data_IF_324129344748
#
_entry.id   IF_324129344748
#
_cell.length_a   1.000
_cell.length_b   1.000
_cell.length_c   1.000
_cell.angle_alpha   90.00
_cell.angle_beta   90.00
_cell.angle_gamma   90.00
#
_symmetry.space_group_name_H-M   'P 1'
#
loop_
_entity.id
_entity.type
_entity.pdbx_description
1 polymer ?
#
# COMPACT_ATOMS: atom_id res chain seq x y z
N UNK A 1 -25.54 32.50 16.53
CA UNK A 1 -24.07 31.59 16.83
C UNK A 1 -22.57 31.68 17.06
N UNK A 2 -22.70 33.20 17.76
CA UNK A 2 -21.44 33.57 17.51
C UNK A 2 -20.44 33.11 19.14
N UNK A 3 -21.18 31.87 19.43
CA UNK A 3 -20.72 31.95 21.22
C UNK A 3 -19.70 30.60 21.28
N UNK A 4 -19.59 30.12 19.80
CA UNK A 4 -18.80 28.95 19.99
C UNK A 4 -17.17 29.09 19.51
N UNK A 5 -16.94 30.54 19.03
CA UNK A 5 -15.66 30.34 18.15
C UNK A 5 -14.80 31.21 19.35
N UNK A 6 -15.32 31.91 20.24
CA UNK A 6 -14.98 32.25 21.88
C UNK A 6 -13.86 31.16 22.73
N UNK A 7 -14.42 29.88 22.63
CA UNK A 7 -14.15 28.90 23.86
C UNK A 7 -12.85 27.79 22.87
N UNK A 8 -12.76 28.23 21.61
CA UNK A 8 -11.68 27.04 21.49
C UNK A 8 -10.56 28.44 20.81
N UNK A 9 -10.81 29.75 21.27
CA UNK A 9 -9.33 30.69 21.52
C UNK A 9 -8.89 30.65 23.12
N UNK A 10 -9.51 29.69 23.85
CA UNK A 10 -8.74 29.89 25.40
C UNK A 10 -8.02 28.63 25.37
N UNK A 11 -8.40 27.51 24.74
CA UNK A 11 -7.75 26.16 24.54
C UNK A 11 -6.16 26.65 23.90
N UNK A 12 -6.48 27.34 23.08
CA UNK A 12 -5.18 27.67 22.31
C UNK A 12 -3.62 28.44 23.97
N UNK A 13 -4.77 29.29 24.35
CA UNK A 13 -3.72 30.12 25.50
C UNK A 13 -2.91 29.81 26.67
N UNK A 14 -3.50 28.48 26.79
CA UNK A 14 -2.89 27.57 28.20
C UNK A 14 -1.43 27.08 27.52
N UNK A 15 -1.40 26.54 26.23
CA UNK A 15 0.23 26.32 25.94
C UNK A 15 0.89 27.48 25.55
N UNK A 16 0.59 28.83 25.58
CA UNK A 16 2.02 29.72 25.25
C UNK A 16 2.59 30.66 26.81
N UNK A 17 1.93 29.56 27.99
CA UNK A 17 1.98 29.87 29.35
C UNK A 17 3.11 29.47 30.55
N UNK A 18 3.96 28.32 30.17
CA UNK A 18 5.10 27.94 30.72
C UNK A 18 6.40 27.72 30.51
N UNK A 19 6.92 27.75 31.52
CA UNK A 19 9.28 27.88 31.44
C UNK A 19 9.42 29.36 30.68
N UNK A 20 9.28 30.29 30.80
CA UNK A 20 10.48 31.01 30.42
C UNK A 20 11.92 30.06 31.73
N UNK A 21 12.74 30.06 31.15
CA UNK A 21 13.66 28.98 32.19
C UNK A 21 14.83 28.50 30.79
N UNK A 22 16.30 28.97 31.36
CA UNK A 22 17.32 29.47 30.99
C UNK A 22 17.24 28.51 29.16
N UNK A 23 17.78 29.36 28.62
CA UNK A 23 18.69 28.75 27.10
C UNK A 23 19.54 27.98 27.63
N UNK A 24 19.12 26.41 27.87
CA UNK A 24 20.40 25.43 27.75
C UNK A 24 21.07 25.37 26.11
N UNK A 25 21.89 25.98 25.61
CA UNK A 25 22.15 25.62 24.10
C UNK A 25 22.87 24.62 24.35
N UNK A 26 21.72 23.37 23.52
CA UNK A 26 22.48 22.44 23.45
C UNK A 26 23.58 22.09 22.41
N UNK A 27 24.50 21.54 23.42
CA UNK A 27 25.88 21.84 22.65
C UNK A 27 25.53 20.05 21.83
N UNK A 28 26.03 19.63 20.71
CA UNK A 28 25.63 18.36 19.81
C UNK A 28 27.04 17.72 20.65
N UNK A 29 26.57 17.17 21.19
CA UNK A 29 27.93 16.19 21.05
C UNK A 29 28.68 15.58 20.03
N UNK A 30 30.15 15.73 19.99
CA UNK A 30 30.82 15.85 18.46
C UNK A 30 31.93 14.65 18.95
N UNK A 31 31.41 13.48 18.01
CA UNK A 31 32.56 12.23 18.12
C UNK A 31 33.91 12.70 17.97
N UNK A 32 34.95 11.75 18.32
CA UNK A 32 36.32 12.03 17.95
C UNK A 32 36.99 12.07 16.49
N UNK A 33 36.12 12.24 15.44
CA UNK A 33 35.72 12.48 14.14
C UNK A 33 35.23 14.18 13.76
N UNK A 34 34.40 14.50 14.75
CA UNK A 34 34.08 15.92 14.68
C UNK A 34 32.65 15.79 14.04
N UNK A 35 32.14 14.47 13.91
CA UNK A 35 30.52 14.15 13.76
C UNK A 35 29.69 14.30 14.85
N UNK A 36 28.40 15.47 14.46
CA UNK A 36 27.36 15.46 15.61
C UNK A 36 26.67 13.74 15.92
N UNK A 37 27.09 13.13 17.38
CA UNK A 37 26.07 12.01 17.86
C UNK A 37 25.00 12.72 18.44
N UNK A 38 24.08 12.32 17.80
CA UNK A 38 22.42 12.23 18.37
C UNK A 38 22.20 11.18 18.69
N UNK A 39 21.10 11.35 19.51
CA UNK A 39 19.92 10.01 19.74
C UNK A 39 19.52 8.95 18.42
N UNK A 40 19.08 7.98 19.15
CA UNK A 40 18.52 6.86 17.76
C UNK A 40 17.47 7.45 17.15
N UNK A 41 16.80 8.13 18.41
CA UNK A 41 15.35 8.64 17.54
C UNK A 41 15.56 9.88 16.98
N UNK A 42 16.46 10.56 16.95
CA UNK A 42 16.50 12.14 16.84
C UNK A 42 17.43 12.08 15.34
N UNK A 43 18.64 11.03 15.25
CA UNK A 43 18.87 10.68 13.97
C UNK A 43 18.05 10.16 12.76
N UNK A 44 17.41 9.28 13.48
CA UNK A 44 16.19 9.28 12.45
C UNK A 44 15.41 9.90 12.06
N UNK A 45 14.58 10.91 12.71
CA UNK A 45 14.62 11.84 12.61
C UNK A 45 14.37 13.16 11.49
N UNK A 46 16.25 13.15 12.07
CA UNK A 46 16.80 14.10 10.93
C UNK A 46 16.70 13.48 9.68
N UNK A 47 17.25 12.35 9.66
CA UNK A 47 17.45 11.55 8.18
C UNK A 47 16.16 11.56 7.37
N UNK A 48 15.01 10.85 7.88
CA UNK A 48 13.75 11.54 7.23
C UNK A 48 13.60 12.76 6.71
N UNK A 49 13.72 13.55 7.44
CA UNK A 49 13.35 15.32 7.18
C UNK A 49 14.45 15.21 5.77
N UNK A 50 16.19 14.98 5.40
CA UNK A 50 16.75 14.59 4.64
C UNK A 50 16.46 14.40 3.54
N UNK A 51 16.05 13.06 3.53
CA UNK A 51 15.41 12.51 2.73
C UNK A 51 13.79 13.18 2.01
N UNK A 52 13.43 13.73 2.87
CA UNK A 52 11.87 14.35 1.96
C UNK A 52 12.13 15.46 1.72
N UNK A 53 13.18 16.11 2.25
CA UNK A 53 13.74 17.65 1.62
C UNK A 53 14.12 17.07 0.36
N UNK A 54 15.30 15.86 0.18
CA UNK A 54 16.31 15.50 -1.44
C UNK A 54 15.11 15.58 -2.55
N UNK A 55 13.82 14.71 -2.20
CA UNK A 55 12.72 14.30 -2.57
C UNK A 55 11.94 15.86 -3.23
N UNK A 56 11.54 16.85 -2.29
CA UNK A 56 11.34 18.02 -2.58
C UNK A 56 11.51 18.83 -3.95
N UNK A 57 13.15 18.54 -3.58
CA UNK A 57 14.01 19.31 -4.49
C UNK A 57 14.38 18.71 -6.03
N UNK A 58 13.99 17.13 -5.61
CA UNK A 58 14.17 16.84 -6.91
C UNK A 58 12.97 17.05 -7.81
N UNK A 59 11.58 17.10 -7.67
CA UNK A 59 10.61 17.59 -8.21
C UNK A 59 10.60 18.71 -8.99
N UNK A 60 11.53 20.03 -7.83
CA UNK A 60 11.46 21.13 -8.43
C UNK A 60 12.71 20.90 -9.72
N UNK A 61 13.55 20.36 -9.60
CA UNK A 61 14.47 20.24 -10.28
C UNK A 61 14.38 19.32 -11.59
N UNK A 62 12.82 18.69 -11.39
CA UNK A 62 13.09 17.62 -12.79
C UNK A 62 13.65 16.57 -12.57
N UNK A 63 14.34 16.58 -11.86
CA UNK A 63 15.48 14.94 -11.58
C UNK A 63 15.05 13.84 -11.23
N UNK A 64 15.29 12.48 -12.01
CA UNK A 64 15.11 11.39 -11.31
C UNK A 64 15.90 10.81 -10.05
N UNK A 65 15.39 10.70 -9.09
CA UNK A 65 16.28 10.16 -8.17
C UNK A 65 16.02 8.32 -7.58
N UNK A 66 17.10 7.91 -7.43
CA UNK A 66 17.61 6.46 -6.35
C UNK A 66 17.28 6.40 -5.32
N UNK A 67 16.16 5.96 -4.83
CA UNK A 67 15.62 6.41 -3.45
C UNK A 67 16.58 5.36 -2.66
N UNK A 68 17.36 3.74 -3.29
CA UNK A 68 17.59 3.44 -2.34
C UNK A 68 19.40 3.30 -2.49
N UNK A 69 19.63 5.01 -3.16
CA UNK A 69 21.23 5.30 -3.32
C UNK A 69 21.02 6.61 -2.20
N UNK A 70 20.00 7.49 -2.03
CA UNK A 70 19.80 8.24 -1.12
C UNK A 70 19.65 7.29 -0.08
N UNK A 71 18.63 6.80 0.15
CA UNK A 71 18.55 5.83 1.68
C UNK A 71 20.00 5.38 2.32
N UNK A 72 20.66 4.52 1.10
CA UNK A 72 21.88 4.41 1.80
C UNK A 72 23.12 5.47 2.26
N UNK A 73 22.74 6.91 1.48
CA UNK A 73 23.53 7.87 1.62
C UNK A 73 23.46 8.13 2.85
N UNK A 74 22.03 8.75 3.62
CA UNK A 74 21.73 9.10 4.50
C UNK A 74 22.19 8.28 5.79
N UNK A 75 21.33 6.90 5.57
CA UNK A 75 22.05 6.00 6.51
C UNK A 75 22.88 6.36 7.02
N UNK A 76 24.47 6.12 6.11
CA UNK A 76 25.79 6.56 6.55
C UNK A 76 25.88 7.68 7.24
N UNK A 77 25.28 8.93 6.89
CA UNK A 77 25.52 10.76 7.22
C UNK A 77 24.78 10.15 8.91
N UNK A 78 23.94 9.96 9.05
CA UNK A 78 23.33 9.68 10.74
C UNK A 78 23.95 8.49 11.47
N UNK A 79 24.71 7.39 10.68
CA UNK A 79 24.78 5.64 11.50
C UNK A 79 23.87 5.50 11.26
N UNK A 80 22.78 5.25 10.95
CA UNK A 80 21.41 4.11 11.15
C UNK A 80 21.59 3.06 11.67
N UNK A 81 21.55 2.16 12.45
CA UNK A 81 21.64 0.60 12.57
C UNK A 81 20.94 -0.34 11.56
N UNK A 82 19.72 0.77 11.09
CA UNK A 82 18.43 0.45 10.06
C UNK A 82 18.00 1.69 9.34
N UNK A 83 18.08 0.58 7.73
CA UNK A 83 17.67 2.64 7.26
C UNK A 83 15.92 2.69 7.32
N UNK A 84 15.47 3.67 6.90
CA UNK A 84 14.18 4.23 7.06
C UNK A 84 13.33 3.48 6.01
N UNK A 85 11.81 2.79 6.51
CA UNK A 85 10.84 2.21 5.73
C UNK A 85 10.31 3.19 4.98
N UNK A 86 10.18 2.96 3.54
CA UNK A 86 9.38 3.34 2.72
C UNK A 86 7.87 4.10 3.15
N UNK A 87 7.24 3.33 4.01
CA UNK A 87 6.08 3.83 5.02
C UNK A 87 6.59 5.31 5.64
N UNK A 88 7.78 5.35 6.38
CA UNK A 88 8.09 6.33 7.52
C UNK A 88 8.20 7.43 6.52
N UNK A 89 8.89 7.09 5.30
CA UNK A 89 9.15 8.31 4.18
C UNK A 89 7.74 8.85 3.93
N UNK A 90 6.97 7.97 3.48
CA UNK A 90 5.59 8.35 2.96
C UNK A 90 4.87 9.60 4.15
N UNK A 91 5.01 8.58 5.28
CA UNK A 91 4.27 9.39 6.47
C UNK A 91 4.91 11.03 6.68
N UNK A 92 5.89 11.20 6.17
CA UNK A 92 6.74 12.58 6.52
C UNK A 92 6.68 13.23 5.08
N UNK A 93 5.89 12.54 4.06
CA UNK A 93 5.97 13.93 3.01
C UNK A 93 5.08 14.91 3.49
N UNK A 94 5.31 16.54 3.06
CA UNK A 94 4.41 17.45 2.51
C UNK A 94 3.37 17.23 2.08
N UNK A 95 1.85 18.00 2.85
CA UNK A 95 0.46 17.23 1.84
C UNK A 95 0.64 17.59 0.56
N UNK A 96 1.28 19.19 0.41
CA UNK A 96 1.28 19.70 -1.06
C UNK A 96 1.99 19.05 -2.58
N UNK A 97 3.54 18.17 -2.24
CA UNK A 97 4.03 17.23 -2.82
C UNK A 97 3.31 15.69 -3.04
N UNK A 98 2.55 15.20 -1.82
CA UNK A 98 1.90 14.18 -1.51
C UNK A 98 1.38 13.06 -2.82
N UNK A 99 0.56 14.58 -3.66
CA UNK A 99 -0.37 13.85 -4.79
C UNK A 99 0.68 13.27 -6.10
N UNK A 100 1.83 14.19 -5.83
CA UNK A 100 2.59 13.95 -7.26
C UNK A 100 3.83 12.52 -6.91
N UNK A 101 4.35 12.66 -5.68
CA UNK A 101 5.25 11.84 -5.18
C UNK A 101 4.66 10.27 -5.03
N UNK A 102 3.16 10.08 -4.19
CA UNK A 102 2.60 9.14 -3.78
C UNK A 102 3.00 8.14 -5.15
N UNK A 103 2.25 8.37 -6.40
CA UNK A 103 1.91 7.59 -7.42
C UNK A 103 3.15 7.54 -7.72
N UNK A 104 4.98 7.89 -7.49
CA UNK A 104 6.14 7.49 -7.84
C UNK A 104 6.42 6.33 -7.41
N UNK A 105 6.31 7.18 -5.61
CA UNK A 105 6.56 5.79 -4.65
C UNK A 105 6.49 4.88 -4.48
N UNK A 106 5.27 4.37 -4.95
CA UNK A 106 4.22 3.40 -5.04
C UNK A 106 4.53 2.57 -6.28
N UNK A 107 4.77 1.05 -5.85
CA UNK A 107 4.85 -0.05 -6.79
C UNK A 107 3.87 0.19 -7.09
N UNK A 108 4.19 0.17 -8.66
CA UNK A 108 2.82 -0.12 -10.04
C UNK A 108 2.23 -1.04 -9.43
N UNK A 109 0.29 -1.46 -9.72
CA UNK A 109 0.03 -2.40 -9.39
C UNK A 109 0.09 -3.86 -10.57
N UNK A 110 0.87 -4.60 -10.13
CA UNK A 110 1.44 -5.79 -11.19
C UNK A 110 0.32 -6.55 -11.15
N UNK A 111 -0.12 -7.62 -12.36
CA UNK A 111 -1.42 -7.95 -12.06
C UNK A 111 -1.13 -9.83 -11.63
N UNK A 112 0.05 -10.38 -11.97
CA UNK A 112 1.04 -11.11 -11.61
C UNK A 112 2.65 -10.96 -11.42
N UNK A 113 3.06 -11.53 -10.21
CA UNK A 113 4.40 -11.49 -9.53
C UNK A 113 5.55 -12.41 -10.97
N UNK A 114 4.64 -13.45 -11.38
CA UNK A 114 5.81 -14.18 -12.26
C UNK A 114 5.42 -13.98 -13.84
N UNK A 115 4.44 -13.00 -14.21
CA UNK A 115 4.23 -12.86 -15.70
C UNK A 115 3.56 -13.81 -15.97
N UNK A 116 2.82 -14.70 -15.07
CA UNK A 116 2.02 -16.14 -16.00
C UNK A 116 0.52 -15.48 -15.30
N UNK A 117 -0.14 -15.08 -16.46
CA UNK A 117 -1.82 -14.71 -16.26
C UNK A 117 -2.53 -16.46 -16.46
N UNK A 118 -2.89 -16.93 -15.25
CA UNK A 118 -3.71 -18.04 -15.28
C UNK A 118 -5.61 -17.45 -15.68
N UNK A 119 -5.63 -18.09 -16.92
CA UNK A 119 -6.84 -18.41 -17.38
C UNK A 119 -7.65 -19.17 -17.56
N UNK A 120 -8.93 -19.29 -16.65
CA UNK A 120 -9.71 -19.84 -16.41
C UNK A 120 -11.31 -20.14 -17.31
N UNK A 121 -11.54 -20.91 -17.78
CA UNK A 121 -12.74 -21.48 -18.77
C UNK A 121 -13.48 -22.37 -18.56
N UNK A 122 -14.75 -22.06 -18.92
CA UNK A 122 -15.62 -23.12 -18.47
C UNK A 122 -16.16 -23.75 -20.22
N UNK A 123 -16.36 -24.84 -20.30
CA UNK A 123 -17.24 -24.95 -21.72
C UNK A 123 -18.87 -25.08 -21.16
N UNK A 124 -19.65 -25.13 -22.41
CA UNK A 124 -20.80 -24.94 -22.46
C UNK A 124 -21.94 -26.17 -21.47
N UNK A 125 -22.63 -26.44 -20.52
CA UNK A 125 -23.19 -27.05 -19.67
C UNK A 125 -23.62 -27.88 -20.62
N UNK A 126 -23.38 -29.37 -20.13
CA UNK A 126 -23.40 -30.67 -20.91
C UNK A 126 -23.84 -31.68 -19.95
N UNK A 127 -24.36 -32.59 -20.41
CA UNK A 127 -24.79 -34.11 -19.43
C UNK A 127 -23.40 -34.84 -19.47
N UNK A 128 -23.13 -35.80 -18.28
CA UNK A 128 -22.13 -37.01 -18.36
C UNK A 128 -22.63 -37.98 -18.90
N UNK A 129 -21.29 -38.44 -19.93
CA UNK A 129 -21.45 -39.02 -20.86
C UNK A 129 -22.13 -40.43 -20.28
N UNK A 130 -22.00 -41.35 -18.81
CA UNK A 130 -22.22 -42.00 -18.30
C UNK A 130 -23.76 -42.41 -18.03
N UNK A 131 -24.27 -40.87 -18.21
CA UNK A 131 -25.73 -41.42 -17.94
C UNK A 131 -26.54 -42.23 -18.74
N UNK A 132 -25.93 -42.49 -19.82
CA UNK A 132 -26.93 -43.05 -21.20
C UNK A 132 -26.37 -44.35 -21.07
N UNK A 133 -25.22 -44.96 -19.83
CA UNK A 133 -24.68 -46.30 -18.89
C UNK A 133 -25.79 -46.54 -17.89
N UNK A 134 -25.29 -45.91 -16.74
CA UNK A 134 -26.00 -45.88 -15.78
C UNK A 134 -27.41 -45.11 -15.39
N UNK A 135 -28.09 -44.36 -15.98
CA UNK A 135 -29.52 -43.90 -15.97
C UNK A 135 -29.54 -42.60 -14.91
N UNK A 136 -28.27 -42.27 -14.41
CA UNK A 136 -28.33 -41.41 -13.23
C UNK A 136 -26.76 -40.36 -13.37
N UNK A 137 -27.13 -39.53 -12.54
CA UNK A 137 -25.55 -38.14 -12.18
C UNK A 137 -25.08 -39.04 -10.93
N UNK A 138 -23.85 -38.79 -11.30
CA UNK A 138 -22.82 -39.26 -9.45
C UNK A 138 -23.47 -38.58 -8.36
N UNK A 139 -23.86 -39.45 -7.73
CA UNK A 139 -24.31 -39.03 -6.22
C UNK A 139 -23.91 -37.71 -5.43
N UNK A 140 -22.45 -37.56 -5.66
CA UNK A 140 -22.01 -36.43 -5.21
C UNK A 140 -21.78 -35.00 -5.85
N UNK A 141 -22.60 -35.10 -7.10
CA UNK A 141 -22.22 -33.88 -8.32
C UNK A 141 -23.47 -33.01 -7.69
N UNK A 142 -23.31 -31.65 -7.36
CA UNK A 142 -24.77 -31.08 -6.92
C UNK A 142 -25.08 -30.51 -8.12
N UNK A 143 -24.43 -29.74 -9.05
CA UNK A 143 -24.85 -29.29 -10.02
C UNK A 143 -25.00 -29.73 -11.26
N UNK A 144 -25.21 -28.70 -12.22
CA UNK A 144 -25.50 -29.40 -13.71
C UNK A 144 -26.73 -28.93 -14.27
N UNK A 145 -26.94 -29.45 -15.78
CA UNK A 145 -28.35 -28.67 -16.60
C UNK A 145 -29.56 -29.83 -15.90
N UNK A 146 -29.52 -30.86 -14.86
CA UNK A 146 -30.24 -31.23 -14.41
C UNK A 146 -30.59 -31.15 -13.10
N UNK A 147 -29.89 -30.48 -12.55
CA UNK A 147 -29.98 -29.50 -11.29
C UNK A 147 -30.64 -28.16 -10.94
N UNK A 148 -31.27 -28.18 -9.80
CA UNK A 148 -32.06 -26.90 -9.55
C UNK A 148 -30.94 -25.65 -9.70
N UNK A 149 -29.76 -25.88 -10.00
CA UNK A 149 -28.78 -24.73 -10.38
C UNK A 149 -29.29 -23.89 -11.67
N UNK A 150 -29.25 -22.99 -11.42
CA UNK A 150 -29.66 -22.73 -12.92
C UNK A 150 -28.61 -22.03 -13.71
N UNK A 151 -28.60 -22.66 -14.69
CA UNK A 151 -27.87 -22.78 -16.36
C UNK A 151 -26.39 -22.93 -15.46
N UNK A 152 -26.27 -23.80 -14.68
CA UNK A 152 -24.78 -23.89 -13.61
C UNK A 152 -23.87 -25.06 -14.83
N UNK A 153 -22.72 -25.60 -14.86
CA UNK A 153 -22.06 -26.41 -15.77
C UNK A 153 -21.75 -27.41 -14.36
N UNK A 154 -22.00 -28.87 -15.02
CA UNK A 154 -21.80 -30.33 -14.38
C UNK A 154 -20.71 -30.05 -13.20
N UNK A 155 -21.45 -29.92 -11.81
CA UNK A 155 -20.14 -30.16 -10.56
C UNK A 155 -20.07 -28.63 -9.65
N UNK A 156 -20.69 -27.63 -10.76
CA UNK A 156 -20.76 -26.21 -10.04
C UNK A 156 -22.15 -25.74 -9.69
N UNK A 157 -22.24 -24.81 -8.93
CA UNK A 157 -22.91 -24.46 -8.08
C UNK A 157 -23.91 -22.79 -9.04
N UNK A 158 -22.60 -22.38 -10.10
CA UNK A 158 -23.39 -21.13 -10.35
C UNK A 158 -22.36 -19.85 -9.91
N UNK A 159 -22.72 -19.83 -8.29
CA UNK A 159 -22.29 -18.25 -7.51
C UNK A 159 -20.28 -18.32 -7.87
N UNK A 160 -19.54 -19.67 -8.34
CA UNK A 160 -18.25 -19.40 -8.21
C UNK A 160 -17.72 -17.79 -9.35
N UNK A 161 -16.65 -17.48 -8.88
CA UNK A 161 -16.59 -16.51 -9.74
C UNK A 161 -15.66 -16.54 -10.97
N UNK A 162 -15.48 -17.35 -11.44
CA UNK A 162 -15.23 -18.30 -12.73
C UNK A 162 -16.58 -18.93 -13.18
N UNK A 163 -17.37 -19.61 -12.60
CA UNK A 163 -18.84 -19.82 -13.13
C UNK A 163 -19.74 -18.60 -13.90
N UNK A 164 -19.68 -17.67 -12.61
CA UNK A 164 -20.27 -16.20 -13.11
C UNK A 164 -19.73 -15.54 -13.85
N UNK A 165 -18.52 -15.59 -14.76
CA UNK A 165 -18.15 -15.28 -16.00
C UNK A 165 -18.21 -15.98 -16.55
N UNK A 166 -18.43 -17.26 -17.06
CA UNK A 166 -19.00 -17.71 -17.87
C UNK A 166 -20.02 -17.70 -18.19
N UNK A 167 -21.15 -17.86 -17.39
CA UNK A 167 -22.69 -17.36 -17.39
C UNK A 167 -22.65 -16.45 -17.93
N UNK A 168 -22.55 -15.27 -17.63
CA UNK A 168 -22.21 -14.00 -17.95
C UNK A 168 -21.87 -13.99 -19.62
N UNK A 169 -21.13 -14.60 -20.28
CA UNK A 169 -20.43 -14.48 -21.65
C UNK A 169 -21.33 -15.39 -22.59
N UNK A 170 -22.50 -15.98 -21.63
CA UNK A 170 -23.11 -17.22 -22.73
C UNK A 170 -22.29 -18.40 -22.78
N UNK A 171 -21.49 -19.11 -22.35
CA UNK A 171 -19.69 -19.93 -22.19
C UNK A 171 -19.59 -19.67 -23.98
N UNK A 172 -19.06 -18.32 -24.49
CA UNK A 172 -18.82 -18.48 -25.71
C UNK A 172 -16.80 -17.97 -25.15
N UNK A 173 -16.23 -18.75 -26.06
CA UNK A 173 -14.92 -19.00 -25.52
C UNK A 173 -13.88 -17.93 -25.80
N UNK A 174 -14.52 -16.54 -26.95
CA UNK A 174 -13.83 -15.83 -27.60
C UNK A 174 -14.32 -14.14 -27.06
#
# INVERSE_FOLDING_TARGET
>A
EYICMSLQTESIREQEGLAVGHRTTYVPKKNKRGHVVYSEGEARMRAISDIVNALVQSITSGKDVNLNTLNKHVGMKYSLARLPKLVEIIAALPEEHRATLLPQLRAKPIRTASGIAVVAVMSKPHRCPHIATTGNICVYCPGGPDSDFEYSTQSYTGYEPTSMRAIRARYNPY
#
